data_IF_649397442359
#
_entry.id   IF_649397442359
#
_cell.length_a   1.000
_cell.length_b   1.000
_cell.length_c   1.000
_cell.angle_alpha   90.00
_cell.angle_beta   90.00
_cell.angle_gamma   90.00
#
_symmetry.space_group_name_H-M   'P 1'
#
loop_
_entity.id
_entity.type
_entity.pdbx_description
1 polymer ?
#
# COMPACT_ATOMS: atom_id res chain seq x y z
N UNK A 1 -21.78 25.38 55.30
CA UNK A 1 -21.23 24.32 53.95
C UNK A 1 -21.20 25.22 52.94
N UNK A 2 -19.91 25.71 52.46
CA UNK A 2 -19.68 26.74 51.36
C UNK A 2 -19.88 25.77 50.06
N UNK A 3 -20.22 26.75 49.16
CA UNK A 3 -20.37 26.11 47.75
C UNK A 3 -19.55 25.68 46.47
N UNK A 4 -18.37 25.26 47.71
CA UNK A 4 -16.65 24.88 46.93
C UNK A 4 -16.53 23.49 46.18
N UNK A 5 -18.01 22.33 46.59
CA UNK A 5 -17.41 21.39 46.00
C UNK A 5 -18.38 20.73 45.04
N UNK A 6 -19.05 21.86 44.31
CA UNK A 6 -19.54 21.84 42.92
C UNK A 6 -18.84 21.81 41.34
N UNK A 7 -17.66 22.54 42.02
CA UNK A 7 -17.28 22.88 40.61
C UNK A 7 -16.55 21.94 39.81
N UNK A 8 -15.81 20.91 40.70
CA UNK A 8 -15.19 19.98 40.03
C UNK A 8 -15.88 19.16 39.37
N UNK A 9 -17.10 18.90 39.94
CA UNK A 9 -17.89 17.72 39.15
C UNK A 9 -18.81 19.04 38.08
N UNK A 10 -19.18 19.90 37.67
CA UNK A 10 -19.39 20.72 36.89
C UNK A 10 -18.19 20.18 35.62
N UNK A 11 -17.31 20.60 35.73
CA UNK A 11 -16.27 20.26 35.00
C UNK A 11 -15.76 19.16 34.17
N UNK A 12 -16.12 17.89 35.24
CA UNK A 12 -16.05 16.38 35.01
C UNK A 12 -17.03 16.02 34.14
N UNK A 13 -18.10 16.75 34.38
CA UNK A 13 -19.68 16.22 33.81
C UNK A 13 -19.51 17.14 32.24
N UNK A 14 -18.72 18.35 32.89
CA UNK A 14 -18.52 19.25 30.85
C UNK A 14 -18.11 18.14 29.99
N UNK A 15 -16.76 17.51 30.88
CA UNK A 15 -15.94 16.27 29.93
C UNK A 15 -17.03 15.40 29.66
N UNK A 16 -17.65 14.80 30.70
CA UNK A 16 -18.23 13.77 30.32
C UNK A 16 -19.12 13.75 29.31
N UNK A 17 -20.22 15.07 29.10
CA UNK A 17 -20.65 15.27 28.19
C UNK A 17 -20.21 15.32 26.48
N UNK A 18 -19.06 15.80 26.60
CA UNK A 18 -18.53 15.54 25.55
C UNK A 18 -18.08 13.91 24.89
N UNK A 19 -18.84 12.56 25.55
CA UNK A 19 -18.29 11.75 25.27
C UNK A 19 -19.41 11.05 25.58
N UNK A 20 -20.31 11.07 24.87
CA UNK A 20 -21.79 9.88 24.88
C UNK A 20 -21.63 9.00 23.95
N UNK A 21 -22.17 8.08 24.38
CA UNK A 21 -21.65 6.40 23.76
C UNK A 21 -21.85 6.39 22.21
N UNK A 22 -20.69 5.96 21.14
CA UNK A 22 -20.25 5.73 19.86
C UNK A 22 -20.99 3.93 20.11
N UNK A 23 -22.27 3.40 19.77
CA UNK A 23 -22.50 2.67 17.91
C UNK A 23 -23.50 3.14 16.99
N UNK A 24 -23.30 2.93 15.86
CA UNK A 24 -23.56 2.10 14.90
C UNK A 24 -22.62 1.09 14.04
N UNK A 25 -21.30 1.80 14.00
CA UNK A 25 -20.23 1.36 13.27
C UNK A 25 -18.58 2.19 13.86
N UNK A 26 -18.07 2.34 12.99
CA UNK A 26 -16.28 2.62 14.06
C UNK A 26 -16.48 3.86 13.95
N UNK A 27 -15.68 4.72 14.53
CA UNK A 27 -15.62 6.03 14.71
C UNK A 27 -15.37 7.13 13.61
N UNK A 28 -16.06 7.86 12.80
CA UNK A 28 -16.04 8.32 11.58
C UNK A 28 -14.37 8.85 11.51
N UNK A 29 -14.06 9.45 12.94
CA UNK A 29 -12.74 10.03 12.73
C UNK A 29 -11.58 8.95 11.89
N UNK A 30 -11.82 7.94 12.87
CA UNK A 30 -10.77 6.63 12.69
C UNK A 30 -10.96 6.04 11.10
N UNK A 31 -12.39 5.84 10.49
CA UNK A 31 -12.24 5.55 8.95
C UNK A 31 -11.56 6.55 8.27
N UNK A 32 -11.96 7.49 8.72
CA UNK A 32 -11.35 8.97 7.85
C UNK A 32 -10.24 8.53 7.64
N UNK A 33 -9.29 8.46 8.84
CA UNK A 33 -7.95 8.05 8.77
C UNK A 33 -7.36 7.13 8.49
N UNK A 34 -7.75 6.27 8.53
CA UNK A 34 -7.64 4.91 7.40
C UNK A 34 -7.64 4.71 5.72
N UNK A 35 -8.80 5.84 5.52
CA UNK A 35 -9.22 5.77 4.18
C UNK A 35 -8.05 6.93 3.68
N UNK A 36 -7.95 7.91 4.26
CA UNK A 36 -6.41 8.98 3.81
C UNK A 36 -5.12 8.08 3.98
N UNK A 37 -4.70 6.85 4.74
CA UNK A 37 -3.17 6.17 4.17
C UNK A 37 -3.70 5.34 3.30
N UNK A 38 -4.86 4.71 2.85
CA UNK A 38 -5.31 3.80 1.99
C UNK A 38 -4.89 4.52 0.51
N UNK A 39 -5.71 6.19 0.38
CA UNK A 39 -5.30 6.70 -0.78
C UNK A 39 -4.14 7.64 -1.36
N UNK A 40 -3.29 7.66 0.12
CA UNK A 40 -1.87 8.16 -0.01
C UNK A 40 -1.27 7.63 -0.31
N UNK A 41 -1.32 5.87 -0.15
CA UNK A 41 -0.41 4.52 -0.57
C UNK A 41 -0.92 4.36 -1.50
N UNK A 42 -2.26 4.50 -2.41
CA UNK A 42 -2.59 3.86 -3.88
C UNK A 42 -1.67 5.15 -4.92
N UNK A 43 -1.69 6.58 -4.31
CA UNK A 43 -1.55 7.72 -5.23
C UNK A 43 0.05 7.43 -5.44
N UNK A 44 1.08 6.59 -4.01
CA UNK A 44 2.43 6.88 -4.33
C UNK A 44 2.96 6.11 -4.97
N UNK A 45 2.35 4.77 -4.81
CA UNK A 45 2.38 3.43 -6.13
C UNK A 45 2.05 3.64 -7.66
N UNK A 46 1.16 4.69 -7.91
CA UNK A 46 0.65 5.52 -9.29
C UNK A 46 2.03 6.27 -9.60
N UNK A 47 2.25 7.00 -8.86
CA UNK A 47 3.74 8.05 -8.91
C UNK A 47 4.56 7.50 -9.11
N UNK A 48 5.32 6.38 -8.65
CA UNK A 48 6.11 5.47 -8.92
C UNK A 48 5.80 4.41 -9.88
N UNK A 49 5.30 4.11 -10.46
CA UNK A 49 4.79 3.88 -11.79
C UNK A 49 4.76 4.15 -12.75
N UNK A 50 4.35 5.24 -12.69
CA UNK A 50 4.43 6.14 -14.20
C UNK A 50 6.16 6.95 -14.15
N UNK A 51 6.82 7.22 -13.14
CA UNK A 51 8.06 7.51 -13.22
C UNK A 51 8.86 6.47 -13.88
N UNK A 52 8.52 5.32 -13.38
CA UNK A 52 9.13 4.02 -13.97
C UNK A 52 9.01 3.89 -15.65
N UNK A 53 7.61 3.92 -15.67
CA UNK A 53 7.65 3.87 -17.52
C UNK A 53 7.87 5.37 -18.12
N UNK A 54 8.26 6.49 -17.57
CA UNK A 54 8.85 7.78 -17.92
C UNK A 54 10.62 6.92 -18.16
N UNK A 55 11.42 6.56 -17.37
CA UNK A 55 12.18 5.65 -17.50
C UNK A 55 12.79 5.03 -18.44
N UNK A 56 11.38 4.02 -18.51
CA UNK A 56 11.60 3.02 -19.76
C UNK A 56 11.32 3.63 -20.86
N UNK A 57 11.03 4.40 -21.48
CA UNK A 57 11.09 5.31 -22.53
C UNK A 57 12.47 5.46 -22.79
N UNK A 58 12.58 6.56 -21.82
CA UNK A 58 14.02 7.19 -21.33
C UNK A 58 15.46 6.48 -22.02
N UNK A 59 15.45 4.78 -21.42
CA UNK A 59 16.31 3.61 -21.72
C UNK A 59 16.18 3.46 -22.65
N UNK A 60 15.58 3.51 -23.38
CA UNK A 60 15.21 3.24 -24.68
C UNK A 60 15.71 4.38 -25.78
N UNK A 61 15.60 5.61 -25.59
CA UNK A 61 15.99 6.98 -25.99
C UNK A 61 17.80 6.60 -25.56
N UNK A 62 17.84 6.71 -25.02
CA UNK A 62 18.97 6.55 -24.19
C UNK A 62 20.35 5.97 -24.83
N UNK A 63 19.94 4.67 -25.52
CA UNK A 63 20.65 3.37 -25.63
C UNK A 63 20.74 3.09 -27.48
N UNK A 64 21.82 2.79 -28.06
CA UNK A 64 21.54 2.29 -29.34
C UNK A 64 20.83 0.89 -29.34
N UNK A 65 19.71 1.25 -30.70
CA UNK A 65 19.23 -0.49 -30.76
C UNK A 65 20.16 -1.57 -30.89
N UNK A 66 20.44 -2.13 -29.90
CA UNK A 66 21.78 -2.98 -30.62
C UNK A 66 21.44 -4.17 -29.51
N UNK A 67 22.21 -5.77 -29.83
CA UNK A 67 22.23 -6.55 -28.72
C UNK A 67 22.80 -6.01 -27.39
N UNK A 68 22.53 -6.65 -26.12
CA UNK A 68 22.74 -6.42 -24.85
C UNK A 68 21.70 -5.02 -24.40
N UNK A 69 21.20 -4.24 -24.88
CA UNK A 69 20.72 -2.93 -24.32
C UNK A 69 19.94 -3.52 -23.31
N UNK A 70 19.92 -2.41 -22.19
CA UNK A 70 18.62 -3.02 -21.06
C UNK A 70 17.57 -2.07 -21.09
N UNK A 71 16.77 -2.86 -20.94
CA UNK A 71 15.47 -1.93 -19.89
C UNK A 71 14.63 -2.40 -19.31
N UNK A 72 13.17 -2.23 -18.76
CA UNK A 72 12.40 -1.85 -18.13
C UNK A 72 11.04 -2.65 -18.66
N UNK A 73 10.36 -3.94 -18.23
CA UNK A 73 9.19 -4.18 -18.72
C UNK A 73 8.40 -4.99 -17.54
N UNK A 74 7.09 -4.60 -17.74
CA UNK A 74 5.68 -5.53 -17.45
C UNK A 74 5.35 -6.53 -17.30
N UNK A 75 5.99 -7.28 -16.37
CA UNK A 75 4.97 -8.55 -16.35
C UNK A 75 4.12 -9.19 -15.39
N UNK A 76 3.15 -10.01 -15.40
CA UNK A 76 2.50 -10.42 -14.05
C UNK A 76 2.72 -11.22 -13.82
N UNK A 77 2.73 -10.91 -12.47
CA UNK A 77 2.99 -12.13 -11.01
C UNK A 77 1.82 -13.13 -11.38
N UNK A 78 1.82 -14.44 -11.97
CA UNK A 78 1.14 -15.49 -11.63
C UNK A 78 0.45 -15.75 -10.36
N UNK A 79 1.46 -15.64 -9.09
CA UNK A 79 1.37 -16.51 -7.70
C UNK A 79 1.52 -15.44 -6.60
N UNK A 80 1.33 -14.33 -6.60
CA UNK A 80 0.99 -13.16 -5.87
C UNK A 80 0.35 -11.99 -6.55
N UNK A 81 -0.48 -11.18 -5.34
CA UNK A 81 -1.17 -9.97 -5.56
C UNK A 81 -2.15 -10.10 -6.67
N UNK A 82 -2.93 -11.43 -6.81
CA UNK A 82 -4.11 -11.21 -7.82
C UNK A 82 -3.84 -11.44 -9.20
N UNK A 83 -2.70 -11.32 -9.74
CA UNK A 83 -2.15 -11.58 -10.77
C UNK A 83 -1.58 -9.88 -11.58
N UNK A 84 -1.38 -9.15 -10.33
CA UNK A 84 -0.79 -8.01 -11.23
C UNK A 84 0.45 -7.81 -11.53
N UNK A 85 1.10 -6.81 -12.16
CA UNK A 85 1.93 -6.99 -13.00
C UNK A 85 3.22 -6.17 -11.76
N UNK A 86 4.28 -6.63 -12.29
CA UNK A 86 5.56 -5.82 -11.70
C UNK A 86 6.57 -5.15 -12.48
N UNK A 87 7.44 -4.51 -12.53
CA UNK A 87 8.08 -4.27 -13.04
C UNK A 87 9.42 -4.66 -13.25
N UNK A 88 10.50 -5.30 -14.32
CA UNK A 88 11.61 -6.31 -14.20
C UNK A 88 12.80 -5.24 -15.10
N UNK A 89 13.58 -5.52 -14.45
CA UNK A 89 14.88 -5.02 -15.48
C UNK A 89 15.38 -6.42 -16.28
N UNK A 90 15.25 -5.95 -17.84
CA UNK A 90 15.64 -7.02 -18.86
C UNK A 90 17.32 -6.38 -19.72
N UNK A 91 18.20 -7.38 -20.07
CA UNK A 91 19.06 -6.73 -20.87
C UNK A 91 18.08 -7.72 -22.05
N UNK A 92 17.93 -7.06 -23.40
CA UNK A 92 18.08 -7.46 -24.39
C UNK A 92 18.89 -8.30 -25.13
N UNK A 93 18.42 -8.98 -25.74
CA UNK A 93 19.31 -9.84 -26.97
C UNK A 93 18.97 -10.23 -28.41
N UNK A 94 19.92 -10.41 -29.32
CA UNK A 94 19.36 -10.06 -30.73
C UNK A 94 19.88 -11.93 -30.91
N UNK A 95 19.21 -12.45 -31.47
CA UNK A 95 19.66 -14.29 -31.80
C UNK A 95 19.26 -13.98 -33.21
N UNK A 96 19.91 -14.87 -34.27
CA UNK A 96 19.95 -15.33 -35.37
C UNK A 96 18.95 -16.72 -35.48
N UNK A 97 18.21 -16.69 -35.80
CA UNK A 97 17.47 -18.40 -36.44
C UNK A 97 17.33 -18.20 -37.98
N UNK A 98 16.83 -19.49 -38.10
CA UNK A 98 16.99 -20.09 -39.81
C UNK A 98 15.62 -19.66 -40.27
N UNK A 99 15.46 -18.47 -40.64
CA UNK A 99 14.51 -17.33 -40.91
C UNK A 99 14.63 -15.80 -40.83
N UNK A 100 15.33 -15.21 -39.50
CA UNK A 100 15.57 -14.11 -39.02
C UNK A 100 16.19 -13.54 -37.69
N UNK A 101 16.06 -12.52 -37.38
CA UNK A 101 16.58 -11.73 -36.23
C UNK A 101 15.52 -11.22 -35.23
N UNK A 102 15.30 -12.17 -34.26
CA UNK A 102 14.66 -12.00 -32.96
C UNK A 102 15.38 -11.11 -32.02
N UNK A 103 13.91 -10.29 -31.32
CA UNK A 103 14.60 -10.14 -29.67
C UNK A 103 13.80 -10.86 -28.93
N UNK A 104 15.15 -10.97 -27.40
CA UNK A 104 15.21 -12.18 -26.36
C UNK A 104 15.07 -11.16 -25.56
N UNK A 105 14.85 -11.79 -24.46
CA UNK A 105 14.75 -11.01 -22.93
C UNK A 105 15.69 -11.85 -21.83
N UNK A 106 16.54 -11.41 -20.81
CA UNK A 106 17.10 -12.07 -19.91
C UNK A 106 17.04 -11.20 -18.67
N UNK A 107 15.98 -11.69 -17.76
CA UNK A 107 16.06 -10.61 -16.42
C UNK A 107 17.05 -10.18 -16.06
N UNK A 108 17.39 -9.20 -15.30
CA UNK A 108 18.86 -8.48 -14.42
C UNK A 108 18.02 -8.25 -12.91
N UNK A 109 19.07 -8.36 -12.26
CA UNK A 109 18.44 -8.54 -10.68
C UNK A 109 18.97 -6.92 -10.64
N UNK A 110 17.85 -7.01 -9.61
CA UNK A 110 17.58 -5.25 -9.25
C UNK A 110 18.83 -4.79 -8.65
N UNK A 111 19.59 -5.68 -7.93
CA UNK A 111 21.27 -5.00 -7.65
C UNK A 111 22.24 -4.35 -8.63
N UNK A 112 22.78 -3.44 -8.20
CA UNK A 112 23.96 -2.58 -8.90
C UNK A 112 22.98 -2.69 -10.80
N UNK A 113 22.72 -2.12 -10.62
CA UNK A 113 21.97 -1.78 -11.96
C UNK A 113 22.89 -0.38 -12.76
N UNK A 114 23.10 0.47 -12.07
CA UNK A 114 24.08 1.57 -12.66
C UNK A 114 24.93 1.15 -13.31
N UNK A 115 25.73 -0.53 -13.13
CA UNK A 115 27.14 -1.22 -13.41
C UNK A 115 26.74 -2.10 -14.90
N UNK A 116 25.12 -1.80 -14.49
CA UNK A 116 24.80 -2.82 -16.04
C UNK A 116 24.87 -1.75 -17.66
N UNK A 117 24.81 -0.67 -17.17
CA UNK A 117 24.84 0.43 -18.32
C UNK A 117 26.59 0.09 -18.89
N UNK A 118 26.28 -0.32 -20.49
CA UNK A 118 27.71 0.15 -21.16
C UNK A 118 27.79 0.90 -21.37
N UNK A 119 29.59 1.64 -21.83
CA UNK A 119 30.07 3.17 -21.58
C UNK A 119 31.15 2.80 -22.94
N UNK A 120 31.40 2.06 -23.73
CA UNK A 120 32.13 1.83 -24.90
C UNK A 120 31.50 1.55 -26.38
N UNK A 121 32.37 2.15 -27.39
CA UNK A 121 32.07 1.81 -28.60
C UNK A 121 30.74 2.81 -28.84
N UNK A 122 29.85 2.78 -29.51
CA UNK A 122 28.59 3.44 -29.82
C UNK A 122 27.49 3.49 -28.62
N UNK A 123 27.46 2.46 -27.56
CA UNK A 123 27.24 2.94 -26.12
C UNK A 123 28.11 4.39 -25.19
N UNK A 124 28.93 4.82 -25.27
CA UNK A 124 29.33 5.97 -25.05
C UNK A 124 28.42 7.19 -25.27
N UNK A 125 27.90 7.00 -26.26
CA UNK A 125 26.69 8.32 -26.38
C UNK A 125 25.43 8.09 -25.45
N UNK A 126 25.16 8.73 -24.66
CA UNK A 126 24.22 8.46 -23.61
C UNK A 126 24.43 7.80 -22.24
N UNK A 127 25.96 6.88 -22.17
CA UNK A 127 26.42 6.45 -21.09
C UNK A 127 26.01 6.93 -19.58
N UNK A 128 26.25 8.34 -19.46
CA UNK A 128 25.85 8.50 -17.96
C UNK A 128 24.32 9.10 -17.71
N UNK A 129 23.73 9.02 -19.21
CA UNK A 129 21.84 9.51 -18.85
C UNK A 129 21.29 8.01 -18.78
N UNK A 130 22.38 7.11 -19.40
CA UNK A 130 21.75 5.88 -18.87
C UNK A 130 21.86 5.57 -17.53
N UNK A 131 23.59 5.42 -17.26
CA UNK A 131 23.82 4.84 -15.66
C UNK A 131 22.74 5.29 -14.42
N UNK A 132 22.25 7.01 -14.89
CA UNK A 132 21.52 8.12 -13.93
C UNK A 132 20.11 7.12 -13.92
N UNK A 133 19.52 6.83 -15.03
CA UNK A 133 18.25 6.36 -15.04
C UNK A 133 18.32 4.95 -14.52
N UNK A 134 19.10 4.30 -14.46
CA UNK A 134 19.30 3.07 -13.75
C UNK A 134 19.20 3.45 -12.73
N UNK A 135 19.99 4.19 -12.26
CA UNK A 135 20.15 4.24 -10.51
C UNK A 135 18.97 4.70 -9.90
N UNK A 136 18.17 5.23 -10.61
CA UNK A 136 16.69 6.19 -10.57
C UNK A 136 16.09 4.94 -10.51
N UNK A 137 15.75 4.18 -11.42
CA UNK A 137 15.04 2.40 -11.35
C UNK A 137 14.96 2.03 -10.34
N UNK A 138 16.38 1.55 -9.99
CA UNK A 138 16.77 0.69 -9.00
C UNK A 138 16.46 1.20 -7.85
N UNK A 139 16.21 3.06 -7.15
CA UNK A 139 15.38 3.10 -5.93
C UNK A 139 14.04 3.28 -6.29
N UNK A 140 13.92 3.16 -7.29
CA UNK A 140 11.72 3.41 -7.74
C UNK A 140 11.41 1.88 -7.39
N UNK A 141 11.87 1.11 -8.18
CA UNK A 141 11.68 -0.60 -7.88
C UNK A 141 11.73 -0.84 -6.37
N UNK A 142 12.85 -0.46 -5.96
CA UNK A 142 12.49 -1.12 -4.26
C UNK A 142 11.39 -0.60 -3.63
N UNK A 143 11.74 1.07 -3.53
CA UNK A 143 10.52 1.72 -2.66
C UNK A 143 9.19 1.27 -2.95
N UNK A 144 8.92 0.89 -4.40
CA UNK A 144 7.32 -0.14 -4.85
C UNK A 144 7.15 -1.22 -3.79
N UNK A 145 8.81 -1.99 -4.02
CA UNK A 145 8.28 -3.29 -3.47
C UNK A 145 8.16 -3.04 -2.13
N UNK A 146 9.51 -2.21 -0.97
CA UNK A 146 8.76 -1.91 0.06
C UNK A 146 7.42 -1.82 0.40
N UNK A 147 6.79 -1.06 -0.73
CA UNK A 147 5.27 -0.79 -0.38
C UNK A 147 4.49 -1.88 -0.58
N UNK A 148 4.58 -2.43 -1.65
CA UNK A 148 4.13 -3.66 -1.53
C UNK A 148 4.21 -4.49 -0.41
N UNK A 149 5.11 -4.80 0.13
CA UNK A 149 5.70 -5.93 1.34
C UNK A 149 4.87 -5.30 2.57
N UNK A 150 4.80 -4.01 2.80
CA UNK A 150 3.90 -2.99 3.63
C UNK A 150 2.62 -3.46 3.70
N UNK A 151 2.09 -3.51 2.64
CA UNK A 151 0.59 -4.24 2.49
C UNK A 151 0.32 -5.59 2.47
N UNK A 152 1.02 -6.19 2.05
CA UNK A 152 0.91 -7.64 1.97
C UNK A 152 1.28 -7.53 4.12
N UNK A 153 1.75 -7.46 4.45
CA UNK A 153 2.34 -7.52 5.99
C UNK A 153 0.75 -7.26 6.58
N UNK A 154 0.44 -5.84 6.25
CA UNK A 154 -1.04 -5.34 6.77
C UNK A 154 -2.11 -6.77 6.52
N UNK A 155 -2.08 -6.85 5.07
CA UNK A 155 -3.47 -7.87 4.73
C UNK A 155 -3.18 -9.05 5.12
N UNK A 156 -1.90 -10.10 5.94
CA UNK A 156 -1.95 -11.03 6.63
C UNK A 156 -2.25 -10.83 8.03
N UNK A 157 -1.56 -9.62 8.69
CA UNK A 157 -2.57 -9.10 9.82
C UNK A 157 -3.97 -8.76 10.20
N UNK A 158 -4.20 -8.30 9.53
CA UNK A 158 -6.22 -8.38 9.07
C UNK A 158 -7.19 -9.52 8.85
N UNK A 159 -6.39 -10.48 8.32
CA UNK A 159 -6.96 -11.84 8.15
C UNK A 159 -6.48 -12.26 8.76
N UNK A 160 -5.93 -12.48 9.64
CA UNK A 160 -6.04 -12.80 11.16
C UNK A 160 -7.04 -12.75 12.31
N UNK A 161 -7.58 -11.50 12.34
CA UNK A 161 -7.91 -10.36 13.01
C UNK A 161 -9.78 -10.64 12.47
N UNK A 162 -9.91 -10.73 10.99
CA UNK A 162 -11.18 -11.14 10.20
C UNK A 162 -11.74 -12.25 11.10
N UNK A 163 -10.91 -13.24 11.10
CA UNK A 163 -11.07 -14.65 11.66
C UNK A 163 -11.74 -14.63 12.69
N UNK A 164 -11.47 -13.39 13.74
CA UNK A 164 -12.74 -12.91 15.19
C UNK A 164 -13.73 -12.76 15.37
N UNK A 165 -14.20 -12.12 13.61
CA UNK A 165 -15.91 -11.71 13.26
C UNK A 165 -16.90 -12.51 13.63
N UNK A 166 -16.98 -13.47 13.37
CA UNK A 166 -18.28 -14.15 13.84
C UNK A 166 -18.00 -14.41 15.20
N UNK A 167 -17.06 -14.84 15.60
CA UNK A 167 -17.56 -14.50 17.19
C UNK A 167 -17.90 -13.43 17.64
N UNK A 168 -16.99 -12.30 17.27
CA UNK A 168 -17.23 -11.34 18.11
C UNK A 168 -19.08 -11.03 17.74
N UNK A 169 -19.70 -11.45 16.31
CA UNK A 169 -21.14 -11.18 15.85
C UNK A 169 -22.10 -12.37 17.40
N UNK A 170 -21.49 -13.43 17.16
CA UNK A 170 -22.54 -14.46 18.23
C UNK A 170 -22.37 -13.70 19.40
N UNK A 171 -21.05 -13.24 19.86
CA UNK A 171 -20.55 -12.49 21.49
C UNK A 171 -22.13 -11.01 21.64
N UNK A 172 -22.06 -10.25 20.65
CA UNK A 172 -22.70 -9.25 20.47
C UNK A 172 -24.55 -10.06 20.64
N UNK A 173 -24.77 -10.79 19.34
CA UNK A 173 -26.05 -11.46 19.48
C UNK A 173 -26.37 -11.82 21.22
N UNK A 174 -25.93 -12.66 21.82
CA UNK A 174 -25.66 -13.08 23.23
C UNK A 174 -26.16 -12.07 24.20
N UNK A 175 -25.52 -10.92 23.85
CA UNK A 175 -25.50 -9.69 25.02
C UNK A 175 -26.72 -9.26 24.61
N UNK A 176 -27.37 -9.13 23.43
CA UNK A 176 -28.79 -8.66 23.13
C UNK A 176 -29.45 -8.72 23.01
N UNK A 177 -29.32 -10.32 22.98
CA UNK A 177 -30.73 -11.40 23.57
C UNK A 177 -31.22 -11.52 25.05
N UNK A 178 -29.86 -11.40 25.83
CA UNK A 178 -29.79 -10.88 27.41
C UNK A 178 -30.36 -9.67 28.19
N UNK A 179 -30.46 -8.77 26.97
CA UNK A 179 -30.39 -7.25 27.86
C UNK A 179 -31.47 -6.82 28.53
N UNK A 180 -32.54 -7.08 27.72
CA UNK A 180 -34.25 -6.99 28.36
C UNK A 180 -34.40 -7.36 29.93
N UNK A 181 -33.58 -8.74 29.80
CA UNK A 181 -34.04 -9.36 31.39
C UNK A 181 -33.15 -8.78 32.31
N UNK A 182 -31.69 -7.94 32.06
CA UNK A 182 -31.05 -6.96 33.16
C UNK A 182 -31.98 -6.48 34.18
N UNK A 183 -31.49 -6.27 35.75
CA UNK A 183 -32.15 -5.96 36.67
C UNK A 183 -32.33 -4.45 36.25
N UNK A 184 -31.34 -3.58 35.65
CA UNK A 184 -31.27 -2.29 35.92
C UNK A 184 -31.77 -1.83 34.27
N UNK A 185 -32.91 -2.93 33.11
CA UNK A 185 -33.05 -2.87 32.01
C UNK A 185 -33.77 -1.90 31.63
N UNK A 186 -34.87 -1.71 32.33
CA UNK A 186 -35.96 -0.47 32.52
C UNK A 186 -35.82 0.86 33.25
N UNK A 187 -34.45 0.49 33.95
CA UNK A 187 -34.07 1.93 34.52
C UNK A 187 -33.48 2.81 33.31
N UNK A 188 -32.40 1.84 32.59
CA UNK A 188 -31.69 2.73 31.48
C UNK A 188 -32.50 3.27 30.59
N UNK A 189 -33.61 2.59 30.10
CA UNK A 189 -34.14 2.83 29.03
C UNK A 189 -35.20 3.75 29.55
N UNK A 190 -35.47 4.26 30.68
CA UNK A 190 -36.40 5.62 31.12
C UNK A 190 -35.19 6.53 31.59
N UNK A 191 -33.96 6.52 31.84
CA UNK A 191 -32.77 7.56 31.50
C UNK A 191 -31.90 7.82 30.74
N UNK A 192 -31.71 7.23 30.03
CA UNK A 192 -30.67 7.29 29.03
C UNK A 192 -31.22 7.14 27.77
N UNK A 193 -32.71 7.48 27.35
CA UNK A 193 -33.57 7.92 26.38
C UNK A 193 -32.95 9.72 26.21
N UNK A 194 -31.96 10.38 25.50
CA UNK A 194 -32.23 11.24 25.61
C UNK A 194 -30.78 11.71 24.75
N UNK A 195 -30.09 10.98 23.99
CA UNK A 195 -28.91 11.29 22.96
C UNK A 195 -29.05 10.71 21.83
#
# INVERSE_FOLDING_TARGET
>A
MTSENYALDDDLIRESNRYAPLPAGSDAQMVRYLTMHRDRTVALLGEIDEALDVYRRALDAYQPKSNQKVGLIWMRESDRLNGATKPIMVRWLIRNYSGGMRWFYTELPQRDLPRRAKSRGGWALGADETKEALRRIQTLMEQRKNLVAHWANLSRALSAMEASIPDLREERRKVLEALPAAPFYAQSQKYNRGG
#
